data_IF_578985038832
#
_entry.id   IF_578985038832
#
_cell.length_a   1.000
_cell.length_b   1.000
_cell.length_c   1.000
_cell.angle_alpha   90.00
_cell.angle_beta   90.00
_cell.angle_gamma   90.00
#
_symmetry.space_group_name_H-M   'P 1'
#
loop_
_entity.id
_entity.type
_entity.pdbx_description
1 polymer ?
#
# COMPACT_ATOMS: atom_id res chain seq x y z
N UNK A 1 -12.53 -16.38 -11.14
CA UNK A 1 -12.40 -17.29 -10.12
C UNK A 1 -12.38 -16.45 -8.37
N UNK A 2 -12.61 -17.35 -7.34
CA UNK A 2 -12.88 -16.73 -6.05
C UNK A 2 -12.28 -17.42 -5.53
N UNK A 3 -11.41 -17.05 -4.60
CA UNK A 3 -10.33 -17.42 -3.14
C UNK A 3 -10.95 -16.55 -1.81
N UNK A 4 -11.69 -17.81 -0.88
CA UNK A 4 -11.88 -17.61 0.47
C UNK A 4 -10.75 -18.91 1.17
N UNK A 5 -10.46 -18.25 2.09
CA UNK A 5 -9.63 -18.59 3.15
C UNK A 5 -10.14 -19.97 4.01
N UNK A 6 -9.58 -20.83 4.04
CA UNK A 6 -10.12 -22.29 4.96
C UNK A 6 -10.39 -22.15 6.33
N UNK A 7 -10.02 -20.84 6.91
CA UNK A 7 -10.01 -20.61 8.73
C UNK A 7 -11.56 -20.94 9.35
N UNK A 8 -12.31 -20.43 8.52
CA UNK A 8 -14.13 -20.29 8.75
C UNK A 8 -14.06 -18.58 9.39
N UNK A 9 -13.02 -17.87 8.90
CA UNK A 9 -13.29 -16.34 9.10
C UNK A 9 -14.16 -15.66 8.32
N UNK A 10 -14.27 -16.68 7.18
CA UNK A 10 -15.11 -15.15 6.16
C UNK A 10 -16.68 -15.88 5.94
N UNK A 11 -17.30 -15.13 6.05
CA UNK A 11 -18.41 -15.78 5.36
C UNK A 11 -19.50 -15.71 4.01
N UNK A 12 -19.49 -17.37 3.70
CA UNK A 12 -19.90 -17.54 2.61
C UNK A 12 -21.08 -16.77 2.07
N UNK A 13 -22.14 -16.17 2.56
CA UNK A 13 -23.33 -15.31 2.29
C UNK A 13 -22.82 -13.78 1.83
N UNK A 14 -21.81 -13.41 2.05
CA UNK A 14 -20.47 -12.58 1.29
C UNK A 14 -20.37 -12.70 -0.14
N UNK A 15 -20.38 -13.89 -0.35
CA UNK A 15 -19.85 -14.28 -1.84
C UNK A 15 -20.26 -13.70 -3.20
N UNK A 16 -21.79 -13.98 -3.11
CA UNK A 16 -22.38 -13.36 -4.59
C UNK A 16 -22.09 -11.80 -4.69
N UNK A 17 -22.37 -10.99 -3.13
CA UNK A 17 -21.47 -9.16 -3.52
C UNK A 17 -20.20 -8.93 -3.44
N UNK A 18 -19.16 -9.78 -3.60
CA UNK A 18 -17.93 -9.85 -4.23
C UNK A 18 -17.84 -10.80 -5.31
N UNK A 19 -19.14 -11.50 -5.91
CA UNK A 19 -18.89 -11.33 -7.70
C UNK A 19 -19.48 -10.89 -8.37
N UNK A 20 -20.26 -9.99 -8.06
CA UNK A 20 -20.91 -9.34 -8.77
C UNK A 20 -20.55 -7.62 -9.52
N UNK A 21 -19.80 -7.22 -8.90
CA UNK A 21 -18.52 -6.56 -9.55
C UNK A 21 -17.82 -6.78 -11.00
N UNK A 22 -17.61 -7.87 -10.73
CA UNK A 22 -16.50 -8.97 -11.58
C UNK A 22 -17.48 -9.52 -12.65
N UNK A 23 -18.79 -9.93 -12.57
CA UNK A 23 -19.58 -10.44 -13.21
C UNK A 23 -20.26 -9.47 -13.87
N UNK A 24 -20.42 -8.21 -13.81
CA UNK A 24 -21.32 -7.13 -14.13
C UNK A 24 -19.92 -6.24 -15.27
N UNK A 25 -18.71 -6.62 -15.21
CA UNK A 25 -17.48 -5.69 -15.53
C UNK A 25 -17.43 -4.74 -15.07
N UNK A 26 -17.71 -4.01 -13.90
CA UNK A 26 -17.50 -2.85 -12.94
C UNK A 26 -15.72 -3.16 -12.78
N UNK A 27 -15.67 -4.02 -12.22
CA UNK A 27 -14.16 -4.24 -11.54
C UNK A 27 -13.95 -5.26 -12.23
N UNK A 28 -12.16 -5.41 -12.58
CA UNK A 28 -11.40 -7.19 -12.48
C UNK A 28 -11.04 -7.21 -11.44
N UNK A 29 -10.76 -6.98 -10.27
CA UNK A 29 -10.33 -7.76 -9.15
C UNK A 29 -11.69 -7.01 -8.05
N UNK A 30 -12.56 -8.21 -7.33
CA UNK A 30 -13.33 -7.61 -6.22
C UNK A 30 -12.94 -7.80 -4.69
N UNK A 31 -12.44 -7.35 -3.81
CA UNK A 31 -11.94 -7.54 -2.35
C UNK A 31 -12.83 -7.15 -1.22
N UNK A 32 -12.78 -8.23 -0.59
CA UNK A 32 -13.65 -8.12 0.62
C UNK A 32 -12.91 -7.19 1.89
N UNK A 33 -13.79 -5.86 2.25
CA UNK A 33 -13.08 -4.91 3.29
C UNK A 33 -14.04 -4.85 4.42
N UNK A 34 -13.27 -5.45 5.57
CA UNK A 34 -13.37 -6.00 6.66
C UNK A 34 -13.72 -4.65 7.66
N UNK A 35 -13.08 -2.98 7.37
CA UNK A 35 -13.00 -2.57 8.25
C UNK A 35 -13.80 -1.18 7.72
N UNK A 36 -14.84 -1.42 7.08
CA UNK A 36 -15.58 -0.12 6.08
C UNK A 36 -16.78 -0.34 7.28
N UNK A 37 -17.28 -1.27 8.19
CA UNK A 37 -18.01 -1.70 9.18
C UNK A 37 -17.65 -1.35 10.29
N UNK A 38 -18.78 0.02 10.90
CA UNK A 38 -18.61 0.36 12.30
C UNK A 38 -17.92 -0.57 13.88
N UNK A 39 -18.87 -1.92 13.11
CA UNK A 39 -18.47 -2.93 14.11
C UNK A 39 -17.07 -3.60 14.16
N UNK A 40 -16.43 -3.31 12.90
CA UNK A 40 -14.98 -4.22 12.47
C UNK A 40 -14.36 -3.92 14.10
N UNK A 41 -14.45 -2.42 14.72
CA UNK A 41 -13.30 -2.01 15.86
C UNK A 41 -13.42 -3.05 17.48
N UNK A 42 -14.97 -2.72 17.13
CA UNK A 42 -15.58 -4.16 18.17
C UNK A 42 -15.51 -5.44 18.17
N UNK A 43 -15.04 -6.21 16.84
CA UNK A 43 -15.29 -7.49 16.62
C UNK A 43 -13.48 -7.90 16.69
N UNK A 44 -12.73 -7.20 16.24
CA UNK A 44 -11.43 -7.28 15.60
C UNK A 44 -10.57 -6.95 17.19
N UNK A 45 -9.38 -7.52 17.17
CA UNK A 45 -8.15 -7.08 18.64
C UNK A 45 -7.66 -5.76 18.04
N UNK A 46 -7.52 -4.66 18.87
CA UNK A 46 -7.40 -3.69 18.40
C UNK A 46 -5.75 -3.74 17.75
N UNK A 47 -4.85 -4.80 17.95
CA UNK A 47 -3.51 -4.61 17.85
C UNK A 47 -3.59 -5.27 16.18
N UNK A 48 -4.29 -6.21 15.58
CA UNK A 48 -4.41 -6.23 14.35
C UNK A 48 -4.97 -5.16 13.33
N UNK A 49 -6.84 -4.72 14.10
CA UNK A 49 -6.89 -3.58 13.57
C UNK A 49 -5.96 -2.28 13.21
N UNK A 50 -5.04 -1.91 14.15
CA UNK A 50 -4.12 -1.23 13.75
C UNK A 50 -3.08 -1.22 12.65
N UNK A 51 -2.74 -2.51 13.24
CA UNK A 51 -1.58 -3.06 11.93
C UNK A 51 -2.17 -3.62 10.79
N UNK A 52 -3.45 -3.43 10.35
CA UNK A 52 -4.31 -3.75 9.56
C UNK A 52 -4.29 -2.36 8.78
N UNK A 53 -5.10 -1.51 9.28
CA UNK A 53 -4.81 -0.27 9.20
C UNK A 53 -3.86 0.33 8.41
N UNK A 54 -2.60 0.53 9.60
CA UNK A 54 -1.21 0.93 8.87
C UNK A 54 -0.47 0.14 7.61
N UNK A 55 -0.94 -1.39 7.66
CA UNK A 55 -0.49 -1.55 6.36
C UNK A 55 -0.93 -1.69 5.12
N UNK A 56 -2.64 -1.16 5.32
CA UNK A 56 -3.48 -0.96 4.08
C UNK A 56 -3.26 0.95 3.86
N UNK A 57 -2.54 1.11 4.39
CA UNK A 57 -1.96 2.97 4.37
C UNK A 57 -1.06 2.81 3.28
N UNK A 58 0.24 2.29 4.09
CA UNK A 58 0.82 1.97 3.41
C UNK A 58 1.29 1.17 1.81
N UNK A 59 0.40 0.27 1.82
CA UNK A 59 0.03 -0.47 0.42
C UNK A 59 -0.76 0.50 -0.08
N UNK A 60 -1.75 1.64 0.05
CA UNK A 60 -2.67 2.71 -0.83
C UNK A 60 -1.18 3.40 -1.44
N UNK A 61 -0.37 3.98 -0.95
CA UNK A 61 0.83 4.41 -1.55
C UNK A 61 1.30 3.56 -2.66
N UNK A 62 1.98 2.31 -2.50
CA UNK A 62 2.75 1.45 -2.69
C UNK A 62 1.54 0.82 -4.08
N UNK A 63 0.55 0.57 -4.32
CA UNK A 63 -0.01 -0.09 -5.06
C UNK A 63 -0.61 0.84 -6.05
N UNK A 64 -0.72 2.72 -5.36
CA UNK A 64 -2.10 3.26 -6.29
C UNK A 64 -3.15 3.38 -6.05
N UNK A 65 -3.65 2.13 -5.41
CA UNK A 65 -5.43 2.53 -4.90
C UNK A 65 -5.27 2.90 -4.02
N UNK A 66 -5.81 4.45 -4.23
CA UNK A 66 -6.09 5.50 -2.98
C UNK A 66 -7.23 4.98 -2.26
N UNK A 67 -8.08 4.46 -2.90
CA UNK A 67 -9.67 3.85 -2.33
C UNK A 67 -9.64 2.66 -1.60
N UNK A 68 -8.71 1.80 -2.05
CA UNK A 68 -8.34 0.31 -0.83
C UNK A 68 -8.41 0.38 0.68
N UNK A 69 -9.23 0.12 1.07
CA UNK A 69 -8.95 0.25 2.88
C UNK A 69 -8.32 -0.97 3.29
N UNK A 70 -8.73 -2.02 2.78
CA UNK A 70 -8.72 -3.07 3.46
C UNK A 70 -7.99 -4.20 2.35
N UNK A 71 -6.45 -4.07 2.50
CA UNK A 71 -5.47 -4.87 1.98
C UNK A 71 -4.74 -6.01 2.12
N UNK A 72 -5.86 -6.38 3.55
CA UNK A 72 -5.10 -7.73 3.83
C UNK A 72 -6.30 -8.76 3.63
N UNK A 73 -7.27 -8.61 3.16
CA UNK A 73 -8.65 -9.58 3.20
C UNK A 73 -7.97 -10.31 2.23
N UNK A 74 -8.35 -12.10 2.59
CA UNK A 74 -7.91 -13.35 1.72
C UNK A 74 -9.72 -13.52 0.41
N UNK A 75 -10.92 -12.62 1.00
CA UNK A 75 -11.83 -12.90 0.24
C UNK A 75 -11.71 -11.90 -0.83
N UNK A 76 -11.80 -12.53 -2.12
CA UNK A 76 -11.72 -12.11 -3.44
C UNK A 76 -12.16 -12.88 -4.29
N UNK A 77 -12.42 -11.96 -5.53
CA UNK A 77 -12.90 -12.59 -6.87
C UNK A 77 -11.80 -11.88 -7.95
N UNK A 78 -11.55 -12.28 -8.75
CA UNK A 78 -10.83 -12.20 -10.07
C UNK A 78 -11.72 -12.49 -11.60
N UNK A 79 -11.65 -11.82 -12.36
CA UNK A 79 -11.58 -12.13 -13.74
C UNK A 79 -11.00 -12.94 -14.76
N UNK A 80 -11.36 -13.81 -15.42
CA UNK A 80 -9.73 -14.30 -16.30
C UNK A 80 -8.79 -13.76 -16.82
N UNK A 81 -9.57 -12.51 -17.11
CA UNK A 81 -8.28 -11.51 -18.09
C UNK A 81 -7.30 -10.98 -17.14
N UNK A 82 -7.63 -10.85 -15.81
CA UNK A 82 -6.48 -9.96 -15.11
C UNK A 82 -5.70 -11.11 -14.14
N UNK A 83 -6.43 -12.27 -14.32
CA UNK A 83 -5.86 -13.81 -13.81
C UNK A 83 -4.92 -14.37 -14.43
N UNK A 84 -4.95 -14.03 -15.82
CA UNK A 84 -4.21 -14.43 -16.82
C UNK A 84 -2.82 -13.01 -17.35
N UNK A 85 -3.32 -12.34 -16.95
CA UNK A 85 -2.16 -10.81 -17.67
C UNK A 85 -0.79 -11.10 -16.08
N UNK A 86 -1.23 -11.92 -14.69
CA UNK A 86 -0.31 -11.77 -13.46
C UNK A 86 0.14 -12.95 -13.37
N UNK A 87 1.85 -12.78 -13.47
CA UNK A 87 2.65 -13.48 -13.45
C UNK A 87 3.24 -14.13 -12.17
N UNK A 88 2.06 -15.21 -11.44
CA UNK A 88 1.55 -16.21 -10.32
C UNK A 88 3.07 -16.46 -9.90
N UNK A 89 3.93 -17.34 -10.63
CA UNK A 89 5.14 -17.79 -10.19
C UNK A 89 6.42 -16.54 -9.82
N UNK A 90 5.75 -15.47 -9.80
CA UNK A 90 7.16 -14.68 -9.63
C UNK A 90 6.43 -13.62 -8.11
N UNK A 91 5.48 -13.67 -7.63
CA UNK A 91 4.72 -13.71 -6.60
C UNK A 91 5.38 -13.48 -5.70
N UNK A 92 5.24 -12.73 -4.25
CA UNK A 92 5.24 -13.17 -3.24
C UNK A 92 4.69 -13.96 -2.55
N UNK A 93 5.56 -15.05 -1.65
CA UNK A 93 4.67 -16.38 -1.40
C UNK A 93 4.03 -16.08 0.13
N UNK A 94 4.66 -15.24 1.28
CA UNK A 94 4.28 -15.19 2.36
C UNK A 94 3.06 -14.21 2.34
N UNK A 95 2.91 -13.65 3.56
CA UNK A 95 1.62 -12.44 4.01
C UNK A 95 1.35 -11.15 3.16
N UNK A 96 2.84 -10.90 2.70
CA UNK A 96 2.73 -9.85 1.77
C UNK A 96 2.01 -9.86 0.27
N UNK A 97 1.64 -11.28 0.14
CA UNK A 97 1.08 -11.63 -1.51
C UNK A 97 -0.20 -10.58 -1.80
N UNK A 98 -0.94 -10.83 -0.85
CA UNK A 98 -2.14 -9.38 -1.22
C UNK A 98 -1.48 -8.22 -1.77
N UNK A 99 -0.81 -7.73 -1.31
CA UNK A 99 0.03 -6.11 -1.53
C UNK A 99 0.42 -6.37 -2.65
N UNK A 100 1.32 -7.36 -3.25
CA UNK A 100 2.08 -7.66 -4.40
C UNK A 100 1.21 -7.52 -5.44
N UNK A 101 -0.03 -8.52 -4.94
CA UNK A 101 -0.81 -8.73 -6.53
C UNK A 101 -1.67 -7.35 -6.78
N UNK A 102 -1.95 -6.23 -5.58
CA UNK A 102 -2.33 -5.02 -6.02
C UNK A 102 -1.62 -4.20 -6.92
N UNK A 103 -0.27 -4.26 -6.61
CA UNK A 103 0.45 -3.38 -7.26
C UNK A 103 0.72 -3.89 -8.67
N UNK A 104 0.99 -5.30 -8.94
CA UNK A 104 0.87 -5.76 -9.84
C UNK A 104 -0.82 -5.79 -10.75
N UNK A 105 -1.54 -5.61 -10.55
CA UNK A 105 -2.66 -5.11 -10.94
C UNK A 105 -2.85 -3.72 -11.30
N UNK A 106 -2.25 -2.86 -10.63
CA UNK A 106 -2.33 -1.38 -10.97
C UNK A 106 -1.07 -1.45 -12.32
N UNK A 107 -0.17 -2.34 -12.18
CA UNK A 107 0.57 -2.11 -13.28
C UNK A 107 -0.36 -2.63 -14.61
N UNK A 108 -0.88 -3.24 -14.81
CA UNK A 108 -1.80 -4.08 -15.53
C UNK A 108 -2.92 -2.53 -15.78
N UNK A 109 -3.31 -1.66 -15.26
CA UNK A 109 -4.32 -0.77 -14.92
C UNK A 109 -5.54 -1.48 -14.86
N UNK A 110 -5.96 -2.65 -14.08
CA UNK A 110 -7.01 -3.19 -13.85
C UNK A 110 -7.52 -2.51 -12.97
N UNK A 111 -9.12 -2.70 -13.00
CA UNK A 111 -10.00 -2.32 -11.90
C UNK A 111 -10.17 -3.17 -10.94
N UNK A 112 -10.19 -2.47 -9.13
CA UNK A 112 -9.80 -2.57 -8.21
C UNK A 112 -11.49 -2.27 -7.62
N UNK A 113 -12.22 -3.31 -7.13
CA UNK A 113 -12.91 -2.54 -5.64
C UNK A 113 -13.26 -3.47 -4.76
N UNK A 114 -13.59 -2.87 -3.52
CA UNK A 114 -13.60 -3.04 -2.23
C UNK A 114 -15.18 -3.32 -1.80
N UNK A 115 -15.36 -4.59 -1.68
CA UNK A 115 -16.67 -4.81 -1.20
C UNK A 115 -16.95 -5.44 0.46
N UNK A 116 -17.78 -4.71 1.31
CA UNK A 116 -18.02 -4.79 2.16
C UNK A 116 -18.41 -6.35 2.93
N UNK A 117 -17.65 -6.48 3.44
CA UNK A 117 -17.61 -7.89 4.14
C UNK A 117 -17.82 -8.15 5.68
N UNK A 118 -18.24 -9.15 6.15
CA UNK A 118 -18.54 -9.75 7.83
C UNK A 118 -17.32 -10.52 8.09
N UNK A 119 -16.59 -9.87 9.39
CA UNK A 119 -15.42 -10.36 9.59
C UNK A 119 -16.30 -11.54 10.88
N UNK A 120 -15.90 -12.82 10.67
CA UNK A 120 -15.92 -13.76 11.42
C UNK A 120 -14.94 -13.97 12.20
N UNK A 121 -15.43 -13.66 13.59
CA UNK A 121 -14.09 -13.42 14.81
C UNK A 121 -14.81 -14.46 16.15
N UNK A 122 -13.76 -15.04 16.93
CA UNK A 122 -13.84 -15.96 18.20
C UNK A 122 -14.49 -17.53 17.96
N UNK A 123 -13.55 -17.70 16.68
CA UNK A 123 -13.52 -19.33 16.67
C UNK A 123 -12.36 -20.17 16.87
N UNK A 124 -11.64 -19.81 17.84
CA UNK A 124 -10.65 -20.05 18.69
C UNK A 124 -9.59 -20.06 18.68
N UNK A 125 -9.39 -19.42 16.90
CA UNK A 125 -8.15 -19.61 16.55
C UNK A 125 -6.94 -18.42 17.00
N UNK A 126 -5.59 -18.92 17.66
CA UNK A 126 -4.46 -18.19 17.72
C UNK A 126 -3.62 -17.57 16.60
N UNK A 127 -3.61 -16.56 16.06
CA UNK A 127 -2.88 -16.00 15.24
C UNK A 127 -1.29 -16.04 15.27
N UNK A 128 -0.40 -17.49 14.96
CA UNK A 128 0.98 -17.32 14.18
C UNK A 128 1.29 -16.79 14.19
N UNK A 129 1.10 -15.15 13.69
CA UNK A 129 2.17 -13.90 12.94
C UNK A 129 3.27 -13.52 13.98
N UNK A 130 4.23 -13.99 13.66
CA UNK A 130 4.96 -12.79 14.59
C UNK A 130 5.57 -11.47 13.83
N UNK A 131 4.78 -10.44 14.66
CA UNK A 131 4.79 -9.13 13.47
C UNK A 131 5.73 -8.47 13.77
N UNK A 132 6.44 -8.08 14.50
CA UNK A 132 8.36 -8.08 14.70
C UNK A 132 8.87 -8.24 13.90
N UNK A 133 8.93 -9.25 13.26
CA UNK A 133 10.28 -10.58 12.32
C UNK A 133 9.37 -9.95 10.82
N UNK A 134 7.99 -9.54 11.09
CA UNK A 134 7.21 -9.22 8.98
C UNK A 134 7.31 -8.28 8.60
N UNK A 135 7.18 -7.34 10.14
CA UNK A 135 7.11 -5.48 9.72
C UNK A 135 8.47 -6.01 8.72
N UNK A 136 9.59 -5.97 8.81
CA UNK A 136 11.23 -5.39 7.91
C UNK A 136 10.71 -6.11 6.68
N UNK A 137 10.29 -7.50 6.49
CA UNK A 137 10.02 -7.82 5.43
C UNK A 137 9.36 -7.27 4.65
N UNK A 138 8.12 -7.28 5.32
CA UNK A 138 7.04 -6.70 4.21
C UNK A 138 7.44 -4.96 4.03
N UNK A 139 7.95 -4.24 4.94
CA UNK A 139 8.16 -2.52 4.37
C UNK A 139 9.30 -2.68 3.22
N UNK A 140 10.30 -3.84 3.25
CA UNK A 140 11.31 -3.90 2.14
C UNK A 140 10.68 -4.31 0.90
N UNK A 141 9.54 -5.59 1.22
CA UNK A 141 8.96 -5.99 -0.05
C UNK A 141 8.16 -4.64 -0.69
N UNK A 142 7.71 -3.85 -0.06
CA UNK A 142 6.56 -2.43 -0.25
C UNK A 142 7.74 -1.52 -0.87
N UNK A 143 8.48 -1.56 -0.33
CA UNK A 143 9.62 -0.59 -1.25
C UNK A 143 9.82 -0.82 -2.62
N UNK A 144 10.03 -2.31 -2.73
CA UNK A 144 11.10 -3.08 -3.83
C UNK A 144 9.92 -3.17 -4.59
N UNK A 145 7.96 -3.18 -4.33
CA UNK A 145 7.06 -3.21 -5.36
C UNK A 145 6.56 -1.83 -5.85
N UNK A 146 7.09 -1.08 -4.61
CA UNK A 146 6.62 0.65 -5.05
C UNK A 146 7.81 1.10 -6.31
N UNK A 147 8.76 0.95 -6.15
CA UNK A 147 10.08 1.37 -6.94
C UNK A 147 9.71 0.24 -8.50
N UNK A 148 9.19 -0.80 -8.45
CA UNK A 148 8.89 -1.70 -9.92
C UNK A 148 7.83 -1.20 -10.55
N UNK A 149 6.83 -0.83 -9.82
CA UNK A 149 5.13 0.07 -10.47
C UNK A 149 5.79 1.17 -11.31
N UNK A 150 6.82 2.42 -10.26
CA UNK A 150 7.14 3.33 -11.02
C UNK A 150 7.68 3.02 -12.16
N UNK A 151 9.02 2.16 -12.05
CA UNK A 151 9.59 1.82 -13.29
C UNK A 151 8.36 1.24 -14.34
N UNK A 152 7.77 0.39 -14.04
CA UNK A 152 6.95 -0.37 -15.61
C UNK A 152 5.90 0.37 -15.49
N UNK A 153 4.98 0.74 -14.98
CA UNK A 153 4.20 1.51 -15.21
C UNK A 153 4.24 3.07 -15.40
N UNK A 154 5.47 4.23 -14.98
CA UNK A 154 5.57 5.17 -15.50
C UNK A 154 6.81 5.43 -16.34
N UNK A 155 7.85 4.95 -16.17
CA UNK A 155 8.83 4.84 -17.45
C UNK A 155 8.85 3.86 -18.41
N UNK A 156 8.20 2.45 -18.60
CA UNK A 156 8.27 1.63 -19.52
C UNK A 156 7.33 2.10 -20.43
N UNK A 157 6.01 1.76 -19.72
CA UNK A 157 4.54 1.69 -20.50
C UNK A 157 4.08 2.69 -20.36
N UNK A 158 3.85 4.03 -19.98
CA UNK A 158 3.97 5.49 -20.21
C UNK A 158 4.48 5.97 -19.41
N UNK A 159 5.39 7.46 -19.95
CA UNK A 159 6.14 8.06 -19.57
C UNK A 159 5.82 8.83 -18.89
N UNK A 160 5.30 9.35 -17.38
CA UNK A 160 4.64 10.25 -16.82
C UNK A 160 5.89 11.33 -15.74
N UNK A 161 6.15 12.68 -16.02
CA UNK A 161 6.89 13.06 -15.38
C UNK A 161 6.77 12.95 -13.92
N UNK A 162 5.84 12.71 -12.89
CA UNK A 162 5.75 12.35 -11.32
C UNK A 162 6.83 11.51 -11.12
N UNK A 163 7.53 10.62 -12.00
CA UNK A 163 9.01 9.97 -11.74
C UNK A 163 9.58 11.11 -11.06
N UNK A 164 9.93 11.97 -11.42
CA UNK A 164 10.69 13.44 -11.59
C UNK A 164 10.37 13.93 -9.84
N UNK A 165 9.43 14.06 -9.63
CA UNK A 165 8.93 14.65 -8.19
C UNK A 165 8.90 13.68 -7.57
N UNK A 166 9.09 12.49 -7.17
CA UNK A 166 9.97 11.28 -6.56
C UNK A 166 10.91 11.59 -6.41
N UNK A 167 11.60 11.59 -7.27
CA UNK A 167 13.47 11.55 -7.51
C UNK A 167 13.95 12.84 -6.90
N UNK A 168 13.38 13.69 -6.74
CA UNK A 168 13.82 15.26 -6.45
C UNK A 168 13.08 14.96 -4.88
N UNK A 169 12.45 14.62 -4.57
CA UNK A 169 11.67 14.59 -3.00
C UNK A 169 12.55 13.38 -2.06
N UNK A 170 13.02 12.64 -2.95
CA UNK A 170 14.26 11.55 -2.25
C UNK A 170 15.24 12.17 -2.35
N UNK A 171 15.84 12.85 -3.53
CA UNK A 171 17.08 13.64 -3.35
C UNK A 171 16.89 14.88 -2.13
N UNK A 172 15.98 15.86 -2.00
CA UNK A 172 15.98 16.23 -0.88
C UNK A 172 15.74 16.01 0.68
N UNK A 173 15.11 14.53 0.20
CA UNK A 173 15.31 13.71 1.79
C UNK A 173 15.96 13.45 2.25
N UNK A 174 17.21 12.87 1.43
CA UNK A 174 18.55 12.49 1.22
C UNK A 174 19.28 13.81 2.45
N UNK A 175 19.26 15.06 1.26
CA UNK A 175 19.92 16.32 1.79
C UNK A 175 19.49 16.90 2.95
N UNK A 176 18.25 16.37 3.52
CA UNK A 176 18.13 17.02 4.86
C UNK A 176 18.40 16.08 6.10
N UNK A 177 18.66 14.81 5.91
CA UNK A 177 18.92 13.91 7.00
C UNK A 177 20.71 14.01 7.36
N UNK A 178 21.43 14.50 5.52
CA UNK A 178 22.72 14.98 6.04
C UNK A 178 23.05 16.23 6.43
N UNK A 179 22.11 17.29 6.24
CA UNK A 179 21.90 18.66 7.04
C UNK A 179 22.08 18.39 8.33
N UNK A 180 20.37 17.90 8.76
CA UNK A 180 20.07 17.22 9.85
C UNK A 180 21.21 16.86 11.12
N UNK A 181 21.93 15.77 10.27
CA UNK A 181 22.87 15.12 10.99
C UNK A 181 24.36 15.99 11.42
N UNK A 182 24.52 17.08 10.38
CA UNK A 182 25.21 17.95 10.47
C UNK A 182 25.05 18.76 11.45
N UNK A 183 24.01 19.55 11.44
CA UNK A 183 23.34 20.38 12.39
C UNK A 183 23.28 19.79 13.94
N UNK A 184 22.89 18.52 14.30
CA UNK A 184 22.88 17.96 15.20
C UNK A 184 24.49 17.82 16.07
N UNK A 185 25.48 17.32 14.87
CA UNK A 185 27.16 17.08 15.49
C UNK A 185 27.91 18.66 15.91
N UNK A 186 27.58 19.83 15.07
CA UNK A 186 27.85 20.79 15.48
C UNK A 186 27.43 21.21 16.63
N UNK A 187 26.18 20.88 17.34
CA UNK A 187 25.54 21.40 18.63
C UNK A 187 25.91 20.29 19.42
N UNK A 188 25.97 19.35 19.36
CA UNK A 188 26.68 18.41 20.53
C UNK A 188 28.45 18.91 20.68
N UNK A 189 29.13 18.97 19.50
CA UNK A 189 30.57 18.91 19.42
C UNK A 189 30.98 20.28 19.81
N UNK A 190 30.23 21.43 19.30
CA UNK A 190 30.82 22.56 19.67
C UNK A 190 29.72 23.52 20.40
N UNK A 191 29.12 22.70 20.88
CA UNK A 191 27.80 24.25 21.65
C UNK A 191 27.23 25.10 20.36
N UNK A 192 27.54 25.25 19.33
CA UNK A 192 27.12 26.26 18.02
C UNK A 192 25.78 25.50 17.31
N UNK A 193 25.02 26.49 17.14
CA UNK A 193 24.27 26.67 16.20
C UNK A 193 24.12 27.51 14.79
N UNK A 194 24.83 26.47 14.11
CA UNK A 194 24.67 27.15 12.59
C UNK A 194 23.73 27.42 11.90
N UNK A 195 23.54 28.52 12.15
CA UNK A 195 22.04 29.20 11.15
C UNK A 195 22.22 29.12 9.67
N UNK A 196 23.39 29.24 9.34
CA UNK A 196 22.97 28.68 7.17
C UNK A 196 22.80 27.13 7.15
N UNK A 197 23.64 26.05 7.76
CA UNK A 197 23.35 24.73 7.87
C UNK A 197 21.73 24.39 8.51
N UNK A 198 21.25 25.24 9.24
CA UNK A 198 19.78 25.12 9.65
C UNK A 198 18.81 25.29 8.77
N UNK A 199 18.98 27.20 8.23
CA UNK A 199 18.05 27.24 7.22
C UNK A 199 18.18 26.49 6.23
N UNK A 200 19.40 25.84 5.73
CA UNK A 200 19.09 25.14 4.58
C UNK A 200 18.26 23.60 4.73
N UNK A 201 18.72 22.77 5.37
CA UNK A 201 18.11 21.58 6.60
C UNK A 201 16.08 21.80 6.28
N UNK A 202 15.97 23.56 6.85
CA UNK A 202 14.17 23.91 6.97
C UNK A 202 13.95 23.92 5.31
N UNK A 203 14.78 24.39 4.44
CA UNK A 203 14.31 24.74 2.87
C UNK A 203 14.32 23.21 2.83
N UNK A 204 15.43 22.56 2.67
CA UNK A 204 15.31 20.79 2.29
C UNK A 204 14.39 19.90 2.61
N UNK A 205 13.82 19.88 3.95
CA UNK A 205 12.80 19.28 4.18
C UNK A 205 11.30 19.92 3.97
N UNK A 206 11.29 21.04 3.63
CA UNK A 206 9.87 21.69 2.91
C UNK A 206 9.66 21.16 1.46
N UNK A 207 11.15 21.23 0.75
CA UNK A 207 11.02 20.87 -0.76
C UNK A 207 11.19 19.70 -0.68
N UNK A 208 11.20 19.04 -0.22
CA UNK A 208 11.06 16.89 0.18
C UNK A 208 9.92 16.91 0.28
N UNK A 209 8.89 17.39 1.29
CA UNK A 209 7.41 17.01 1.91
C UNK A 209 6.98 17.53 0.34
N UNK A 210 6.95 19.12 -0.21
CA UNK A 210 6.07 19.28 -1.49
C UNK A 210 6.27 18.61 -2.47
N UNK A 211 7.73 18.03 -3.11
CA UNK A 211 7.84 17.48 -4.20
C UNK A 211 7.31 15.80 -3.98
N UNK A 212 7.31 15.38 -2.59
CA UNK A 212 7.06 13.97 -2.10
C UNK A 212 5.51 13.99 -2.35
N UNK A 213 4.39 15.25 -1.55
CA UNK A 213 3.08 15.28 -1.85
C UNK A 213 2.33 15.41 -3.37
N UNK A 214 3.25 16.40 -4.21
CA UNK A 214 2.91 16.61 -5.61
C UNK A 214 3.11 15.28 -6.32
N UNK A 215 4.08 14.33 -5.90
CA UNK A 215 4.35 13.08 -6.66
C UNK A 215 3.06 12.18 -6.54
N UNK A 216 3.06 12.09 -5.20
CA UNK A 216 1.76 11.39 -4.36
C UNK A 216 0.28 11.66 -5.06
N UNK A 217 0.45 13.26 -5.19
CA UNK A 217 -1.52 13.53 -5.47
C UNK A 217 -1.12 13.23 -7.26
N UNK A 218 0.23 13.34 -7.79
CA UNK A 218 -0.16 13.15 -9.35
C UNK A 218 -0.48 11.22 -9.56
N UNK A 219 0.02 10.80 -8.46
CA UNK A 219 0.20 9.05 -8.39
C UNK A 219 -1.33 8.97 -8.76
N UNK A 220 -2.13 9.42 -7.19
CA UNK A 220 -3.58 9.54 -7.38
C UNK A 220 -4.30 10.06 -8.56
N UNK A 221 -4.10 10.94 -8.96
CA UNK A 221 -5.45 11.49 -10.17
C UNK A 221 -4.96 10.46 -11.26
N UNK A 222 -3.26 10.36 -11.54
CA UNK A 222 -3.35 8.73 -12.29
C UNK A 222 -3.99 7.43 -12.09
N UNK A 223 -4.47 7.38 -11.29
CA UNK A 223 -4.98 6.41 -10.89
C UNK A 223 -6.27 5.74 -10.21
N UNK A 224 -7.00 7.20 -10.76
CA UNK A 224 -8.34 7.31 -10.37
C UNK A 224 -9.53 6.39 -10.69
N UNK A 225 -9.64 6.31 -11.88
CA UNK A 225 -10.35 5.55 -13.09
C UNK A 225 -9.83 3.91 -12.60
N UNK A 226 -9.28 3.72 -12.26
CA UNK A 226 -8.51 2.07 -11.40
C UNK A 226 -10.07 1.73 -10.43
N UNK A 227 -11.10 2.08 -10.34
CA UNK A 227 -12.17 1.97 -9.22
C UNK A 227 -13.15 0.49 -10.10
#
# INVERSE_FOLDING_TARGET
VVRMDGDGQMNPDDLPALLDPVVEGKADYSKGNRLFTGEAYSKIPKIRYFGNAFLSLLTKIVSGYWHVADSQSGYTAINKHALHAIAWNSMYKRYGQPNDLLVRLNVFNFRVTDVPVEPVYNIGESSGIKIKQIIFTICWMLLKMFLWRMKEKYVIRDFHPLIFFYAFGGLFSLSTLVLFARVIYYKFSIGIFPPTSSLAAMFSFMSASLFTLFAMWFDMEANKELK
#
